data_IF_410332382791
#
_entry.id   IF_410332382791
#
_cell.length_a   1.000
_cell.length_b   1.000
_cell.length_c   1.000
_cell.angle_alpha   90.00
_cell.angle_beta   90.00
_cell.angle_gamma   90.00
#
_symmetry.space_group_name_H-M   'P 1'
#
loop_
_entity.id
_entity.type
_entity.pdbx_description
1 polymer ?
#
# COMPACT_ATOMS: atom_id res chain seq x y z
N UNK A 1 -15.40 -1.60 6.06
CA UNK A 1 -13.52 -2.10 6.72
C UNK A 1 -12.91 -2.21 5.12
N UNK A 2 -11.65 -1.73 5.32
CA UNK A 2 -10.96 -2.15 4.07
C UNK A 2 -10.10 -3.52 4.16
N UNK A 3 -10.56 -4.50 3.01
CA UNK A 3 -10.16 -5.60 3.11
C UNK A 3 -8.56 -5.95 3.26
N UNK A 4 -8.02 -4.95 1.82
CA UNK A 4 -6.70 -4.67 1.89
C UNK A 4 -6.01 -3.89 2.71
N UNK A 5 -6.65 -2.93 3.47
CA UNK A 5 -5.77 -2.37 4.52
C UNK A 5 -5.36 -3.41 6.10
N UNK A 6 -6.44 -4.23 6.07
CA UNK A 6 -6.17 -5.48 7.03
C UNK A 6 -4.89 -6.04 6.73
N UNK A 7 -5.74 -6.99 5.89
CA UNK A 7 -4.17 -7.68 5.49
C UNK A 7 -3.00 -7.52 5.06
N UNK A 8 -2.61 -5.83 4.58
CA UNK A 8 -1.50 -4.90 4.74
C UNK A 8 -1.00 -5.36 6.19
N UNK A 9 -1.94 -4.66 7.10
CA UNK A 9 -1.95 -4.71 8.11
C UNK A 9 -1.41 -5.71 9.13
N UNK A 10 -1.61 -6.90 8.98
CA UNK A 10 -1.55 -8.04 9.30
C UNK A 10 0.11 -8.91 9.06
N UNK A 11 0.03 -8.18 8.12
CA UNK A 11 2.08 -8.56 7.11
C UNK A 11 2.95 -7.89 7.65
N UNK A 12 2.56 -6.55 8.12
CA UNK A 12 3.53 -5.53 8.79
C UNK A 12 3.72 -5.73 10.00
N UNK A 13 2.43 -6.04 10.72
CA UNK A 13 2.54 -6.50 12.10
C UNK A 13 3.69 -8.46 12.27
N UNK A 14 3.46 -9.37 11.01
CA UNK A 14 4.39 -9.95 11.40
C UNK A 14 6.19 -9.88 11.02
N UNK A 15 6.30 -8.90 10.02
CA UNK A 15 7.21 -8.39 9.92
C UNK A 15 8.43 -7.29 11.32
N UNK A 16 7.05 -7.05 12.27
CA UNK A 16 8.11 -6.21 13.05
C UNK A 16 7.86 -5.02 12.57
N UNK A 17 7.01 -4.35 11.69
CA UNK A 17 6.99 -3.22 11.14
C UNK A 17 6.82 -1.50 12.07
N UNK A 18 8.02 -1.22 11.92
CA UNK A 18 7.62 0.00 13.39
C UNK A 18 6.59 1.08 12.69
N UNK A 19 5.68 1.78 13.17
CA UNK A 19 4.79 2.71 12.82
C UNK A 19 5.44 3.65 12.82
N UNK A 20 4.78 5.26 11.87
CA UNK A 20 4.71 5.90 11.89
C UNK A 20 6.12 6.63 10.85
N UNK A 21 7.09 5.04 10.48
CA UNK A 21 8.04 5.77 9.79
C UNK A 21 8.45 5.04 8.46
N UNK A 22 9.07 5.09 7.64
CA UNK A 22 9.15 4.33 6.36
C UNK A 22 10.53 3.37 6.71
N UNK A 23 10.01 2.29 6.06
CA UNK A 23 10.73 0.84 5.59
C UNK A 23 10.41 0.08 4.83
N UNK A 24 11.18 -0.17 4.12
CA UNK A 24 11.27 -1.17 2.58
C UNK A 24 10.17 -0.34 1.91
N UNK A 25 10.55 1.08 1.47
CA UNK A 25 9.04 1.68 0.85
C UNK A 25 7.76 1.91 1.14
N UNK A 26 7.81 1.14 2.75
CA UNK A 26 6.06 1.24 3.53
C UNK A 26 6.41 1.98 4.86
N UNK A 27 5.31 2.82 4.78
CA UNK A 27 4.73 3.91 5.71
C UNK A 27 3.33 3.15 6.59
N UNK A 28 3.65 2.80 8.03
CA UNK A 28 2.56 2.61 8.51
C UNK A 28 1.26 3.53 9.80
N UNK A 29 0.26 3.78 9.16
CA UNK A 29 -0.18 4.45 10.76
C UNK A 29 -1.46 3.32 10.97
N UNK A 30 -1.40 3.14 11.99
CA UNK A 30 -2.14 2.27 12.95
C UNK A 30 -3.70 2.85 12.32
N UNK A 31 -4.85 2.07 11.70
CA UNK A 31 -6.45 2.64 12.00
C UNK A 31 -6.42 4.04 10.76
N UNK A 32 -5.58 4.27 10.79
CA UNK A 32 -5.24 5.83 9.05
C UNK A 32 -5.04 4.97 7.88
N UNK A 33 -3.86 4.56 7.43
CA UNK A 33 -3.75 4.16 5.88
C UNK A 33 -2.02 3.66 6.12
N UNK A 34 -1.58 2.65 5.04
CA UNK A 34 -0.58 2.36 4.81
C UNK A 34 -0.42 2.97 3.31
N UNK A 35 0.67 3.53 3.18
CA UNK A 35 1.60 4.34 2.41
C UNK A 35 2.99 3.34 2.08
N UNK A 36 2.93 2.95 0.67
CA UNK A 36 3.50 2.49 -0.20
C UNK A 36 4.33 3.52 -1.74
N UNK A 37 5.72 3.41 -1.59
CA UNK A 37 6.32 4.50 -1.78
C UNK A 37 7.54 5.37 -0.93
N UNK A 38 7.77 6.37 -1.29
CA UNK A 38 8.40 7.36 -0.54
C UNK A 38 7.98 8.84 -0.34
N UNK A 39 8.62 9.96 0.50
CA UNK A 39 7.73 11.43 0.41
C UNK A 39 7.55 12.07 -0.89
N UNK A 40 7.97 11.75 -1.76
CA UNK A 40 7.61 12.42 -3.35
C UNK A 40 6.81 11.47 -4.00
N UNK A 41 6.64 10.36 -4.07
CA UNK A 41 5.47 9.57 -5.02
C UNK A 41 5.41 8.31 -4.26
N UNK A 42 4.08 7.88 -3.75
CA UNK A 42 3.24 7.16 -3.06
C UNK A 42 1.83 6.67 -3.79
N UNK A 43 1.68 5.23 -2.75
CA UNK A 43 -0.19 4.93 -3.19
C UNK A 43 -0.44 5.43 -1.56
N UNK A 44 -1.43 6.15 -1.37
CA UNK A 44 -2.27 5.78 0.15
C UNK A 44 -3.58 4.60 0.08
N UNK A 45 -3.44 3.43 0.88
CA UNK A 45 -4.30 2.60 1.25
C UNK A 45 -5.09 2.67 2.22
N UNK A 46 -6.48 3.44 2.35
CA UNK A 46 -6.83 3.73 3.63
C UNK A 46 -7.88 2.89 4.89
N UNK A 47 -7.73 2.76 6.21
CA UNK A 47 -8.42 1.96 6.26
C UNK A 47 -9.98 1.81 6.34
N UNK A 48 -10.38 2.74 5.91
CA UNK A 48 -12.36 3.20 5.68
C UNK A 48 -12.76 2.91 4.00
N UNK A 49 -11.66 3.15 3.38
CA UNK A 49 -12.46 3.27 2.04
C UNK A 49 -11.64 1.81 0.92
N UNK A 50 -12.16 1.51 -0.01
CA UNK A 50 -11.51 0.25 -0.53
C UNK A 50 -10.65 0.63 -1.74
N UNK A 51 -9.63 0.65 -1.95
CA UNK A 51 -8.93 1.30 -3.21
C UNK A 51 -7.45 1.56 -2.71
N UNK A 52 -6.74 2.58 -3.49
CA UNK A 52 -6.10 4.03 -3.15
C UNK A 52 -5.88 4.61 -3.90
N UNK A 53 -5.04 5.92 -3.08
CA UNK A 53 -4.96 7.09 -4.04
C UNK A 53 -3.45 7.36 -4.61
N UNK A 54 -2.93 7.30 -5.91
CA UNK A 54 -1.53 7.98 -6.25
C UNK A 54 -1.48 9.55 -5.67
N UNK A 55 -0.76 9.60 -5.04
CA UNK A 55 -0.05 10.97 -4.65
C UNK A 55 1.05 11.35 -5.47
N UNK A 56 1.61 12.35 -5.49
CA UNK A 56 3.43 12.40 -6.30
C UNK A 56 3.74 13.88 -5.70
N UNK A 57 4.71 14.26 -5.25
CA UNK A 57 4.88 16.00 -5.35
C UNK A 57 3.83 16.65 -4.18
N UNK A 58 2.66 16.04 -3.20
CA UNK A 58 2.11 16.25 -2.61
C UNK A 58 0.97 16.65 -3.09
N UNK A 59 0.28 16.17 -4.59
CA UNK A 59 -1.09 16.24 -5.25
C UNK A 59 -1.27 15.05 -5.22
N UNK A 60 -2.51 14.92 -5.37
CA UNK A 60 -3.32 13.74 -5.79
C UNK A 60 -4.05 13.11 -7.16
N UNK A 61 -2.89 12.34 -7.68
CA UNK A 61 -3.34 12.26 -9.58
C UNK A 61 -4.44 11.43 -9.80
N UNK A 62 -4.38 10.44 -8.72
CA UNK A 62 -5.08 9.33 -9.08
C UNK A 62 -5.93 8.51 -8.13
N UNK A 63 -7.29 8.11 -8.20
CA UNK A 63 -7.57 7.01 -7.58
C UNK A 63 -8.41 5.96 -7.96
N UNK A 64 -7.79 5.05 -7.57
CA UNK A 64 -8.60 3.66 -7.50
C UNK A 64 -9.64 2.94 -6.84
N UNK A 65 -10.64 2.59 -6.57
CA UNK A 65 -11.63 2.27 -6.18
C UNK A 65 -11.74 0.60 -6.00
N UNK A 66 -12.96 0.06 -5.13
CA UNK A 66 -13.02 -1.27 -5.32
C UNK A 66 -11.89 -2.36 -5.53
N UNK A 67 -10.70 -2.19 -5.14
CA UNK A 67 -9.63 -2.90 -4.57
C UNK A 67 -9.56 -3.23 -3.69
N UNK A 68 -9.30 -4.74 -3.31
CA UNK A 68 -9.57 -5.58 -2.19
C UNK A 68 -8.37 -6.34 -1.65
N UNK A 69 -7.90 -6.75 -2.49
CA UNK A 69 -6.43 -7.28 -2.48
C UNK A 69 -5.72 -7.44 -3.02
N UNK A 70 -3.88 -7.82 -2.65
CA UNK A 70 -2.82 -7.48 -3.23
C UNK A 70 -2.73 -7.72 -4.52
N UNK A 71 -2.99 -8.79 -4.67
CA UNK A 71 -3.34 -9.44 -6.16
C UNK A 71 -3.63 -8.66 -7.18
N UNK A 72 -5.02 -8.21 -6.53
CA UNK A 72 -5.81 -6.86 -7.43
C UNK A 72 -5.25 -5.59 -7.52
N UNK A 73 -4.27 -5.34 -6.45
CA UNK A 73 -3.63 -4.22 -6.34
C UNK A 73 -2.20 -4.11 -7.50
N UNK A 74 -1.43 -5.23 -7.24
CA UNK A 74 -0.91 -5.23 -8.03
C UNK A 74 -1.02 -5.62 -9.51
N UNK A 75 -2.08 -6.18 -10.10
CA UNK A 75 -2.86 -5.95 -11.44
C UNK A 75 -2.46 -4.84 -11.69
N UNK A 76 -3.33 -3.52 -11.23
CA UNK A 76 -3.61 -2.35 -11.57
C UNK A 76 -2.32 -1.63 -11.80
N UNK A 77 -1.09 -1.79 -10.55
CA UNK A 77 -0.47 -0.75 -10.25
C UNK A 77 1.27 -1.40 -11.78
N UNK A 78 0.93 -3.00 -11.98
CA UNK A 78 1.38 -2.63 -13.15
C UNK A 78 1.46 -2.68 -14.11
N UNK A 79 0.27 -2.22 -14.71
CA UNK A 79 -0.49 -1.37 -16.04
C UNK A 79 -0.45 -0.24 -16.14
N UNK A 80 -0.11 0.61 -15.00
CA UNK A 80 0.48 1.96 -14.81
C UNK A 80 1.93 2.68 -14.89
N UNK A 81 1.84 3.26 -16.10
CA UNK A 81 3.54 4.55 -16.36
C UNK A 81 3.37 5.41 -14.90
N UNK A 82 2.69 5.73 -14.78
CA UNK A 82 2.76 6.83 -13.66
C UNK A 82 2.93 5.87 -11.80
N UNK A 83 3.32 5.12 -12.06
CA UNK A 83 3.97 4.06 -10.77
C UNK A 83 4.88 3.78 -10.95
N UNK A 84 5.91 4.09 -9.85
CA UNK A 84 7.50 3.84 -9.59
C UNK A 84 7.52 2.29 -9.48
N UNK A 85 8.71 2.00 -9.80
CA UNK A 85 9.14 0.35 -9.73
C UNK A 85 9.44 0.19 -8.37
N UNK A 86 9.44 1.08 -7.36
CA UNK A 86 9.75 0.93 -6.08
C UNK A 86 8.44 0.36 -4.91
N UNK A 87 6.98 1.23 -5.77
CA UNK A 87 5.88 0.91 -4.88
C UNK A 87 5.27 -0.52 -5.55
N UNK A 88 5.68 -0.86 -6.94
CA UNK A 88 5.48 -2.60 -7.57
C UNK A 88 6.40 -3.59 -6.26
N UNK A 89 7.60 -3.10 -6.17
CA UNK A 89 8.36 -4.12 -5.66
C UNK A 89 7.72 -3.76 -4.23
N UNK A 90 7.36 -3.36 -3.03
CA UNK A 90 6.95 -2.75 -1.59
C UNK A 90 5.94 -3.70 -2.21
N UNK A 91 4.66 -3.92 -3.05
CA UNK A 91 3.54 -4.75 -3.06
C UNK A 91 3.95 -5.91 -3.22
N UNK A 92 4.93 -6.60 -4.02
CA UNK A 92 5.57 -7.63 -4.48
C UNK A 92 6.34 -8.29 -3.20
N UNK A 93 6.73 -7.46 -2.64
CA UNK A 93 7.38 -7.90 -1.22
C UNK A 93 6.10 -8.39 0.01
N UNK A 94 5.09 -7.42 -0.10
CA UNK A 94 3.88 -7.87 1.18
C UNK A 94 3.14 -9.00 0.43
N UNK A 95 3.09 -9.29 -0.96
CA UNK A 95 2.33 -10.23 -1.10
C UNK A 95 2.67 -11.95 -0.51
N UNK A 96 4.40 -11.66 -0.32
CA UNK A 96 5.21 -12.83 -0.13
C UNK A 96 5.23 -13.24 1.63
N UNK A 97 5.13 -12.13 2.18
CA UNK A 97 4.65 -12.28 3.04
C UNK A 97 3.63 -13.35 3.93
N UNK A 98 4.30 -14.13 4.49
CA UNK A 98 2.73 -14.76 5.24
C UNK A 98 2.24 -14.72 5.80
N UNK A 99 0.89 -14.38 5.84
CA UNK A 99 -0.60 -14.04 6.80
C UNK A 99 -1.04 -15.60 7.90
N UNK A 100 -0.31 -15.23 9.00
CA UNK A 100 -0.78 -16.17 9.92
C UNK A 100 -2.18 -16.37 10.30
N UNK A 101 -3.25 -17.44 9.79
CA UNK A 101 -4.81 -17.24 10.30
C UNK A 101 -5.03 -17.98 11.70
#
# INVERSE_FOLDING_TARGET
MNPLFNDIQMRLFYLNHAPYSWHWNVRFRPQEAVYIGNDACHITITCNQSGFHLTRDGQRLFTERYIRTLSELLAVLKRRWDVTPAIIRAVEYLSRVPVLH
#
